data_IF_587174008985
#
_entry.id   IF_587174008985
#
_cell.length_a   1.000
_cell.length_b   1.000
_cell.length_c   1.000
_cell.angle_alpha   90.00
_cell.angle_beta   90.00
_cell.angle_gamma   90.00
#
_symmetry.space_group_name_H-M   'P 1'
#
loop_
_entity.id
_entity.type
_entity.pdbx_description
1 polymer ?
#
# COMPACT_ATOMS: atom_id res chain seq x y z
N UNK A 1 67.09 -55.41 16.46
CA UNK A 1 66.24 -55.18 17.25
C UNK A 1 64.98 -54.11 17.53
N UNK A 2 63.76 -54.19 17.86
CA UNK A 2 62.54 -53.77 17.53
C UNK A 2 62.69 -51.86 17.24
N UNK A 3 61.35 -52.27 16.10
CA UNK A 3 60.22 -52.01 15.88
C UNK A 3 59.90 -50.06 16.00
N UNK A 4 59.01 -49.51 15.09
CA UNK A 4 57.91 -49.52 14.63
C UNK A 4 57.79 -48.22 13.59
N UNK A 5 56.66 -49.23 12.21
CA UNK A 5 55.87 -48.70 11.65
C UNK A 5 56.17 -47.26 11.21
N UNK A 6 55.85 -46.19 9.85
CA UNK A 6 54.81 -46.86 8.54
C UNK A 6 53.85 -45.95 9.53
N UNK A 7 53.71 -44.90 8.65
CA UNK A 7 52.60 -43.66 8.34
C UNK A 7 52.36 -43.05 7.23
N UNK A 8 52.44 -43.34 5.85
CA UNK A 8 51.79 -42.14 5.19
C UNK A 8 50.61 -41.73 5.47
N UNK A 9 50.02 -40.37 5.35
CA UNK A 9 49.11 -40.36 5.34
C UNK A 9 48.51 -38.66 4.86
N UNK A 10 47.89 -38.85 3.75
CA UNK A 10 47.14 -37.64 3.07
C UNK A 10 47.14 -36.11 3.83
N UNK A 11 47.96 -35.00 2.85
CA UNK A 11 47.41 -33.77 3.54
C UNK A 11 45.38 -33.42 2.85
N UNK A 12 44.70 -33.63 3.76
CA UNK A 12 43.54 -33.07 3.62
C UNK A 12 43.68 -31.41 3.67
N UNK A 13 43.62 -31.18 2.47
CA UNK A 13 43.45 -28.82 3.06
C UNK A 13 41.95 -29.22 3.31
N UNK A 14 41.37 -28.96 4.64
CA UNK A 14 39.75 -28.91 4.55
C UNK A 14 39.40 -27.52 4.14
N UNK A 15 38.94 -27.00 2.57
CA UNK A 15 38.89 -26.24 2.62
C UNK A 15 37.08 -25.76 3.23
N UNK A 16 37.23 -25.43 4.39
CA UNK A 16 35.95 -25.23 4.48
C UNK A 16 35.74 -23.94 3.76
N UNK A 17 34.68 -24.65 2.71
CA UNK A 17 33.52 -23.24 2.15
C UNK A 17 32.63 -22.76 3.28
N UNK A 18 33.10 -21.58 3.63
CA UNK A 18 31.74 -20.79 3.88
C UNK A 18 31.06 -20.60 3.08
N UNK A 19 29.83 -21.86 2.84
CA UNK A 19 28.85 -21.09 2.45
C UNK A 19 27.54 -20.91 3.62
N UNK A 20 28.14 -19.33 3.65
CA UNK A 20 27.24 -19.07 3.95
C UNK A 20 25.46 -19.64 3.71
N UNK A 21 25.13 -19.98 4.85
CA UNK A 21 23.81 -20.22 5.19
C UNK A 21 22.79 -19.83 4.47
N UNK A 22 22.80 -18.92 3.20
CA UNK A 22 21.75 -18.50 2.40
C UNK A 22 20.61 -18.79 2.62
N UNK A 23 19.70 -18.35 3.20
CA UNK A 23 18.27 -18.90 3.93
C UNK A 23 17.78 -19.52 3.02
N UNK A 24 17.73 -20.82 2.82
CA UNK A 24 16.98 -22.06 1.72
C UNK A 24 15.75 -21.82 2.00
N UNK A 25 14.97 -21.39 2.49
CA UNK A 25 13.57 -20.69 2.65
C UNK A 25 13.48 -19.75 1.95
N UNK A 26 13.84 -18.66 1.78
CA UNK A 26 13.93 -17.35 0.87
C UNK A 26 13.59 -18.02 -0.50
N UNK A 27 14.85 -18.60 -1.14
CA UNK A 27 14.97 -18.85 -2.55
C UNK A 27 12.93 -19.46 -2.68
N UNK A 28 12.96 -20.10 -2.09
CA UNK A 28 11.79 -21.19 -2.04
C UNK A 28 10.27 -19.84 -2.84
N UNK A 29 10.42 -19.00 -2.01
CA UNK A 29 9.25 -18.47 -1.92
C UNK A 29 9.09 -16.28 -2.80
N UNK A 30 10.60 -16.63 -3.18
CA UNK A 30 10.81 -15.19 -3.58
C UNK A 30 11.49 -15.58 -5.15
N UNK A 31 10.81 -14.76 -5.78
CA UNK A 31 11.30 -14.61 -7.27
C UNK A 31 12.38 -13.43 -7.23
N UNK A 32 13.44 -13.79 -7.65
CA UNK A 32 14.66 -12.60 -8.13
C UNK A 32 14.53 -11.85 -8.92
N UNK A 33 14.30 -11.02 -8.54
CA UNK A 33 14.47 -9.50 -9.34
C UNK A 33 15.23 -9.57 -10.54
N UNK A 34 15.08 -8.89 -12.03
CA UNK A 34 15.68 -8.55 -12.74
C UNK A 34 15.96 -6.85 -12.63
N UNK A 35 17.38 -6.54 -13.13
CA UNK A 35 17.22 -5.32 -13.39
C UNK A 35 16.56 -5.09 -15.08
N UNK A 36 16.29 -3.51 -15.14
CA UNK A 36 15.48 -3.57 -16.83
C UNK A 36 16.84 -3.16 -17.46
N UNK A 37 17.09 -3.77 -18.45
CA UNK A 37 18.28 -3.28 -19.59
C UNK A 37 18.59 -1.91 -20.19
N UNK A 38 17.67 -1.30 -19.78
CA UNK A 38 17.60 0.26 -20.23
C UNK A 38 16.90 0.85 -18.88
N UNK A 39 17.01 0.90 -17.49
CA UNK A 39 16.98 1.06 -16.26
C UNK A 39 18.23 2.96 -16.39
N UNK A 40 19.03 2.62 -16.85
CA UNK A 40 19.98 4.37 -17.43
C UNK A 40 19.39 5.25 -18.35
N UNK A 41 18.51 4.93 -18.95
CA UNK A 41 17.60 5.72 -19.58
C UNK A 41 16.56 6.58 -19.09
N UNK A 42 15.94 6.03 -17.85
CA UNK A 42 15.49 7.02 -16.89
C UNK A 42 15.77 7.82 -15.88
N UNK A 43 15.16 9.10 -15.94
CA UNK A 43 15.91 10.17 -15.51
C UNK A 43 14.23 10.26 -14.19
N UNK A 44 15.00 10.97 -13.01
CA UNK A 44 14.09 11.12 -11.55
C UNK A 44 14.40 12.71 -11.24
N UNK A 45 13.32 13.07 -11.55
CA UNK A 45 13.19 14.72 -10.70
C UNK A 45 11.99 15.03 -9.53
N UNK A 46 12.69 15.22 -8.85
CA UNK A 46 11.57 15.98 -7.83
C UNK A 46 11.18 17.37 -7.99
N UNK A 47 10.28 17.77 -7.81
CA UNK A 47 9.13 19.31 -7.63
C UNK A 47 8.47 19.43 -6.49
N UNK A 48 7.90 20.55 -6.53
CA UNK A 48 6.94 20.88 -5.71
C UNK A 48 5.75 21.40 -5.76
N UNK A 49 5.07 21.29 -5.32
CA UNK A 49 3.81 22.36 -5.45
C UNK A 49 2.94 22.77 -4.06
N UNK A 50 2.51 23.92 -3.92
CA UNK A 50 1.71 24.33 -2.42
C UNK A 50 0.12 24.64 -2.95
N UNK A 51 -1.01 24.42 -2.52
CA UNK A 51 -2.32 24.64 -2.10
C UNK A 51 -2.45 25.41 -1.15
N UNK A 52 -2.75 26.76 -1.36
CA UNK A 52 -3.28 27.71 -0.36
C UNK A 52 -4.28 27.11 0.37
N UNK A 53 -4.64 27.22 1.79
CA UNK A 53 -5.36 26.66 2.78
C UNK A 53 -5.30 27.71 4.26
N UNK A 54 -6.74 27.56 4.18
CA UNK A 54 -6.81 28.48 5.90
C UNK A 54 -6.08 27.58 7.33
N UNK A 55 -6.05 28.93 7.93
CA UNK A 55 -5.72 28.07 9.25
C UNK A 55 -6.58 27.13 10.34
N UNK A 56 -6.10 26.11 10.24
CA UNK A 56 -6.64 24.85 11.49
C UNK A 56 -7.71 24.09 10.41
N UNK A 57 -7.00 24.10 8.55
CA UNK A 57 -7.18 22.80 8.06
C UNK A 57 -6.61 22.09 8.00
N UNK A 58 -6.68 20.69 7.70
CA UNK A 58 -5.86 19.70 7.78
C UNK A 58 -4.74 20.26 6.56
N UNK A 59 -3.67 19.94 6.92
CA UNK A 59 -2.56 20.02 5.82
C UNK A 59 -1.87 18.64 5.35
N UNK A 60 -2.67 17.72 5.71
CA UNK A 60 -2.28 15.99 5.23
C UNK A 60 -3.62 15.51 4.88
N UNK A 61 -3.96 14.53 4.32
CA UNK A 61 -5.07 13.86 4.38
C UNK A 61 -4.75 12.45 4.10
N UNK A 62 -5.47 11.35 5.25
CA UNK A 62 -5.51 10.34 4.96
C UNK A 62 -6.11 9.55 4.67
N UNK A 63 -7.29 10.08 4.41
CA UNK A 63 -8.68 9.25 3.57
C UNK A 63 -8.94 9.99 2.57
N UNK A 64 -8.63 9.72 1.60
CA UNK A 64 -8.44 11.02 0.40
C UNK A 64 -9.17 9.67 -1.16
N UNK A 65 -9.25 10.60 -2.24
CA UNK A 65 -9.33 10.16 -3.63
C UNK A 65 -9.11 11.18 -4.49
N UNK A 66 -8.52 10.07 -5.38
CA UNK A 66 -8.15 11.27 -7.05
C UNK A 66 -9.24 10.81 -7.96
N UNK A 67 -9.54 11.93 -8.43
CA UNK A 67 -9.98 11.78 -10.06
C UNK A 67 -9.29 12.67 -11.21
N UNK A 68 -10.09 12.45 -12.30
CA UNK A 68 -9.08 13.03 -13.67
C UNK A 68 -10.25 13.26 -14.09
N UNK A 69 -11.06 14.89 -14.64
CA UNK A 69 -11.80 14.85 -15.55
C UNK A 69 -11.92 16.01 -16.61
N UNK A 70 -12.03 16.26 -17.86
CA UNK A 70 -11.95 17.17 -18.68
C UNK A 70 -10.34 17.95 -18.49
N UNK A 71 -8.91 16.94 -18.51
CA UNK A 71 -7.88 17.46 -17.85
C UNK A 71 -7.38 18.34 -16.95
N UNK A 72 -8.17 18.24 -15.88
CA UNK A 72 -8.27 18.35 -14.69
C UNK A 72 -7.92 17.77 -13.48
N UNK A 73 -6.88 17.10 -12.62
CA UNK A 73 -6.49 16.83 -11.84
C UNK A 73 -6.85 17.10 -10.18
N UNK A 74 -8.31 16.49 -9.72
CA UNK A 74 -9.08 16.46 -8.47
C UNK A 74 -8.03 15.89 -6.95
N UNK A 75 -7.71 16.14 -6.16
CA UNK A 75 -8.03 15.53 -4.52
C UNK A 75 -9.25 15.84 -3.95
N UNK A 76 -10.00 15.26 -3.68
CA UNK A 76 -10.90 14.42 -2.76
C UNK A 76 -10.33 14.61 -1.31
N UNK A 77 -10.46 15.02 -0.23
CA UNK A 77 -10.05 14.76 1.13
C UNK A 77 -10.94 14.64 2.10
N UNK A 78 -11.01 13.93 2.90
CA UNK A 78 -11.58 13.85 4.26
C UNK A 78 -11.37 14.68 5.12
N UNK A 79 -11.88 16.02 5.62
CA UNK A 79 -11.43 16.88 6.77
C UNK A 79 -11.49 16.91 8.15
N UNK A 80 -11.01 15.97 8.95
CA UNK A 80 -11.64 15.44 10.29
C UNK A 80 -11.53 17.05 11.12
N UNK A 81 -10.92 18.04 11.07
CA UNK A 81 -11.16 19.49 11.62
C UNK A 81 -12.61 20.27 11.43
N UNK A 82 -13.15 20.12 10.09
CA UNK A 82 -14.33 20.23 9.71
C UNK A 82 -15.24 19.88 9.46
N UNK A 83 -15.35 18.40 9.15
CA UNK A 83 -15.68 17.23 9.03
C UNK A 83 -16.15 17.58 7.74
N UNK A 84 -15.87 17.95 6.60
CA UNK A 84 -16.24 18.06 4.95
C UNK A 84 -15.26 17.12 4.51
N UNK A 85 -15.44 17.42 3.03
CA UNK A 85 -15.09 16.74 2.06
C UNK A 85 -13.92 17.64 1.27
N UNK A 86 -13.27 18.03 1.11
CA UNK A 86 -12.58 19.49 0.70
C UNK A 86 -12.05 18.65 -0.65
N UNK A 87 -12.24 19.70 -1.51
CA UNK A 87 -11.69 19.13 -2.98
C UNK A 87 -11.21 20.45 -3.80
N UNK A 88 -9.70 20.08 -4.18
CA UNK A 88 -8.73 20.83 -4.38
C UNK A 88 -8.67 20.58 -6.17
N UNK A 89 -9.05 21.82 -6.62
CA UNK A 89 -8.10 21.59 -8.13
C UNK A 89 -6.73 21.41 -7.93
N UNK A 90 -5.96 20.10 -8.43
CA UNK A 90 -4.55 20.35 -8.69
C UNK A 90 -3.70 20.95 -9.79
N UNK A 91 -4.91 20.80 -10.71
CA UNK A 91 -4.28 21.60 -11.84
C UNK A 91 -4.01 23.28 -11.55
N UNK A 92 -5.06 23.89 -11.09
CA UNK A 92 -4.77 25.08 -10.54
C UNK A 92 -4.53 25.49 -9.50
N UNK A 93 -4.11 24.50 -8.41
CA UNK A 93 -3.25 24.94 -7.59
C UNK A 93 -4.50 25.76 -6.08
N UNK A 94 -5.55 25.45 -6.21
CA UNK A 94 -6.78 25.61 -5.32
C UNK A 94 -7.24 24.72 -4.64
N UNK A 95 -8.72 25.12 -3.80
CA UNK A 95 -9.60 24.48 -2.97
C UNK A 95 -10.82 24.89 -3.92
N UNK A 96 -10.98 23.73 -4.58
CA UNK A 96 -12.30 24.52 -5.26
C UNK A 96 -13.85 24.68 -4.57
N UNK A 97 -13.79 23.75 -3.48
CA UNK A 97 -15.30 23.28 -2.93
C UNK A 97 -14.81 22.80 -1.34
N UNK A 98 -15.91 22.73 -0.49
CA UNK A 98 -15.57 21.85 1.05
C UNK A 98 -17.25 21.48 0.68
N UNK A 99 -17.67 20.22 0.98
CA UNK A 99 -18.86 19.61 0.85
C UNK A 99 -18.91 19.25 2.98
N UNK A 100 -19.57 19.60 3.46
CA UNK A 100 -19.93 20.12 4.58
C UNK A 100 -20.86 18.64 5.34
N UNK A 101 -20.21 17.88 5.88
CA UNK A 101 -20.89 16.35 5.91
C UNK A 101 -22.11 16.49 7.58
N UNK A 102 -21.38 17.19 8.11
CA UNK A 102 -22.68 18.30 9.03
C UNK A 102 -24.09 18.54 9.12
N UNK A 103 -24.72 17.69 9.07
CA UNK A 103 -26.09 17.94 8.33
C UNK A 103 -26.98 16.71 8.15
N UNK A 104 -28.63 17.45 8.73
CA UNK A 104 -29.54 16.18 8.56
C UNK A 104 -29.91 15.09 6.90
N UNK A 105 -28.89 15.60 6.02
CA UNK A 105 -29.33 15.47 4.65
C UNK A 105 -28.03 13.87 4.55
N UNK A 106 -27.45 13.73 5.72
CA UNK A 106 -26.47 12.53 5.08
C UNK A 106 -26.74 11.33 6.21
N UNK A 107 -27.30 12.20 7.63
CA UNK A 107 -27.32 11.17 9.04
C UNK A 107 -26.56 10.91 9.09
N UNK A 108 -25.67 11.39 9.05
CA UNK A 108 -23.95 10.88 9.70
C UNK A 108 -23.75 11.22 11.22
N UNK A 109 -23.73 10.58 12.14
CA UNK A 109 -23.50 11.00 13.41
C UNK A 109 -22.11 10.94 14.35
N UNK A 110 -22.07 11.47 15.40
CA UNK A 110 -20.33 11.81 15.98
C UNK A 110 -19.35 11.51 15.24
N UNK A 111 -19.23 12.05 14.17
CA UNK A 111 -18.20 12.10 13.50
C UNK A 111 -16.96 12.16 14.11
N UNK A 112 -15.88 11.29 14.56
CA UNK A 112 -14.55 11.46 15.23
C UNK A 112 -13.97 12.12 14.60
N UNK A 113 -13.76 13.75 14.99
CA UNK A 113 -12.92 14.45 14.70
C UNK A 113 -11.37 14.34 14.41
N UNK A 114 -10.67 13.48 15.43
CA UNK A 114 -8.91 13.01 14.92
C UNK A 114 -8.79 11.94 14.08
N UNK A 115 -9.81 11.46 13.44
CA UNK A 115 -9.95 10.39 12.25
C UNK A 115 -9.16 8.95 13.14
N UNK A 116 -9.10 8.38 14.01
CA UNK A 116 -8.51 8.15 14.77
C UNK A 116 -9.44 6.56 14.85
N UNK A 117 -10.75 6.48 15.11
CA UNK A 117 -11.89 5.79 15.45
C UNK A 117 -12.78 5.83 13.73
N UNK A 118 -11.73 4.62 13.51
CA UNK A 118 -13.21 4.44 11.93
C UNK A 118 -14.20 3.82 12.32
N UNK A 119 -14.79 3.63 13.02
CA UNK A 119 -16.17 2.98 13.23
C UNK A 119 -16.93 4.26 13.27
N UNK A 120 -16.28 5.13 13.63
CA UNK A 120 -16.91 6.99 13.75
C UNK A 120 -16.62 8.11 13.21
N UNK A 121 -15.90 6.91 11.31
CA UNK A 121 -15.51 8.17 10.66
C UNK A 121 -16.06 7.73 9.37
N UNK A 122 -15.45 8.93 7.91
CA UNK A 122 -15.58 7.76 6.75
C UNK A 122 -14.21 7.11 7.01
N UNK A 123 -14.42 6.06 6.57
CA UNK A 123 -13.55 5.28 6.13
C UNK A 123 -12.78 5.29 5.53
N UNK A 124 -13.62 5.59 3.86
CA UNK A 124 -12.90 5.55 2.66
C UNK A 124 -13.76 6.09 2.19
N UNK A 125 -12.97 7.19 0.82
CA UNK A 125 -14.03 7.50 -0.44
C UNK A 125 -13.26 6.85 -1.68
N UNK A 126 -14.24 6.86 -2.62
CA UNK A 126 -14.59 6.40 -3.84
C UNK A 126 -15.26 7.64 -4.39
N UNK A 127 -14.83 7.64 -6.12
CA UNK A 127 -15.61 8.81 -6.61
C UNK A 127 -15.66 8.07 -8.39
N UNK A 128 -16.86 7.67 -8.78
CA UNK A 128 -16.87 7.70 -10.15
C UNK A 128 -17.07 9.09 -11.44
N UNK A 129 -17.56 10.27 -10.62
CA UNK A 129 -17.51 11.43 -10.83
C UNK A 129 -18.07 12.69 -9.49
N UNK A 130 -18.40 13.39 -10.04
CA UNK A 130 -18.86 14.72 -9.04
C UNK A 130 -20.48 13.96 -9.43
N UNK A 131 -21.39 13.62 -9.64
CA UNK A 131 -22.46 13.52 -9.37
C UNK A 131 -22.36 12.00 -9.03
N UNK A 132 -21.64 11.39 -8.59
CA UNK A 132 -21.71 9.91 -7.86
C UNK A 132 -20.33 10.06 -6.93
N UNK A 133 -20.06 10.61 -5.71
CA UNK A 133 -19.38 10.53 -4.98
C UNK A 133 -19.47 9.32 -3.84
N UNK A 134 -18.81 8.27 -3.22
CA UNK A 134 -18.82 7.24 -2.93
C UNK A 134 -18.36 7.71 -1.16
N UNK A 135 -19.21 7.86 -0.12
CA UNK A 135 -18.33 7.96 1.31
C UNK A 135 -18.78 6.41 1.85
N UNK A 136 -17.88 5.65 2.07
CA UNK A 136 -17.75 4.78 3.25
C UNK A 136 -17.82 5.10 4.68
N UNK A 137 -19.30 5.08 5.57
CA UNK A 137 -19.30 5.45 6.79
C UNK A 137 -18.37 4.04 7.63
N UNK A 138 -17.90 4.23 8.44
CA UNK A 138 -17.57 3.08 9.25
C UNK A 138 -17.77 1.90 8.75
N UNK A 139 -17.09 1.67 7.93
CA UNK A 139 -17.44 -0.41 6.93
C UNK A 139 -18.91 -0.77 6.74
N UNK A 140 -19.78 0.41 6.95
CA UNK A 140 -20.90 -0.61 7.71
C UNK A 140 -21.90 -0.03 6.55
N UNK A 141 -21.84 1.36 6.02
CA UNK A 141 -22.92 1.91 5.35
C UNK A 141 -22.10 2.59 3.89
N UNK A 142 -22.19 2.56 3.02
CA UNK A 142 -21.83 2.82 1.83
C UNK A 142 -22.90 4.13 1.28
N UNK A 143 -22.44 4.89 0.88
CA UNK A 143 -23.51 6.35 1.07
C UNK A 143 -22.96 6.89 -0.73
N UNK A 144 -23.73 6.79 -1.47
CA UNK A 144 -23.83 7.67 -2.53
C UNK A 144 -23.77 9.28 -3.05
N UNK A 145 -23.56 9.95 -2.92
CA UNK A 145 -23.69 11.53 -3.15
C UNK A 145 -23.19 12.30 -4.44
N UNK A 146 -23.70 13.28 -4.33
CA UNK A 146 -23.47 14.52 -5.84
C UNK A 146 -22.55 15.47 -4.23
N UNK A 147 -22.29 16.42 -5.78
CA UNK A 147 -21.29 17.83 -4.92
C UNK A 147 -22.14 18.76 -4.37
N UNK A 148 -23.60 18.25 -4.41
CA UNK A 148 -24.88 19.04 -3.40
C UNK A 148 -25.17 18.51 -2.39
N UNK A 149 -24.79 17.36 -2.36
CA UNK A 149 -25.21 16.11 -1.18
C UNK A 149 -26.39 15.76 -0.70
N UNK A 150 -26.72 15.39 -1.89
CA UNK A 150 -27.89 14.59 -2.22
C UNK A 150 -27.47 13.82 -2.16
N UNK A 151 -28.31 12.49 -1.41
CA UNK A 151 -27.98 11.21 -1.55
C UNK A 151 -29.05 10.34 -2.44
N UNK A 152 -27.67 9.72 -3.12
CA UNK A 152 -28.56 9.07 -3.98
C UNK A 152 -28.61 7.55 -3.77
N UNK A 153 -27.76 7.19 -2.79
CA UNK A 153 -27.63 5.58 -2.31
C UNK A 153 -27.24 5.67 -1.05
N UNK A 154 -27.81 4.42 -0.09
CA UNK A 154 -27.39 4.27 1.23
C UNK A 154 -27.88 2.80 1.51
N UNK A 155 -26.57 2.24 1.38
CA UNK A 155 -26.21 0.76 1.35
C UNK A 155 -25.86 -0.01 2.57
N UNK A 156 -26.35 -0.42 3.39
CA UNK A 156 -25.67 -1.54 4.82
C UNK A 156 -24.91 -2.80 3.84
N UNK A 157 -23.71 -2.56 4.42
CA UNK A 157 -22.95 -3.36 4.36
C UNK A 157 -23.19 -4.99 4.79
N UNK A 158 -23.85 -4.84 5.74
CA UNK A 158 -24.25 -6.27 6.64
C UNK A 158 -25.62 -6.68 5.53
N UNK A 159 -25.97 -5.94 5.21
CA UNK A 159 -27.80 -6.33 4.59
C UNK A 159 -26.81 -7.05 3.53
N UNK A 160 -26.27 -5.93 2.75
CA UNK A 160 -25.47 -6.64 1.23
C UNK A 160 -24.73 -8.44 1.56
N UNK A 161 -23.72 -8.27 2.56
CA UNK A 161 -23.24 -9.75 2.98
C UNK A 161 -24.35 -10.62 3.14
N UNK A 162 -25.65 -10.60 4.12
CA UNK A 162 -25.91 -11.35 4.42
C UNK A 162 -27.48 -11.60 2.87
N UNK A 163 -27.39 -10.95 2.48
CA UNK A 163 -28.07 -11.02 0.95
C UNK A 163 -27.45 -12.25 0.34
N UNK A 164 -26.10 -12.26 0.03
CA UNK A 164 -25.23 -12.52 -1.16
C UNK A 164 -24.82 -14.01 -0.50
N UNK A 165 -25.11 -14.11 1.36
CA UNK A 165 -24.72 -15.40 2.05
C UNK A 165 -22.55 -15.52 2.28
N UNK A 166 -22.59 -13.91 2.06
CA UNK A 166 -21.00 -13.19 2.00
C UNK A 166 -20.61 -13.48 3.61
N UNK A 167 -19.63 -14.52 3.72
CA UNK A 167 -18.65 -14.38 5.01
C UNK A 167 -17.53 -13.76 5.14
N UNK A 168 -17.41 -12.98 6.54
CA UNK A 168 -16.14 -12.49 6.59
C UNK A 168 -16.71 -10.37 6.23
N UNK A 169 -15.87 -9.58 7.29
CA UNK A 169 -16.98 -8.19 7.13
C UNK A 169 -15.46 -7.58 6.30
N UNK A 170 -16.46 -7.20 5.00
CA UNK A 170 -15.88 -6.03 4.10
C UNK A 170 -15.28 -5.19 4.65
N UNK A 171 -14.00 -4.57 4.83
CA UNK A 171 -13.21 -3.46 4.81
C UNK A 171 -13.10 -2.74 3.73
N UNK A 172 -12.99 -1.30 3.51
CA UNK A 172 -13.02 -0.39 2.82
C UNK A 172 -11.41 0.59 3.10
N UNK A 173 -11.34 0.88 4.39
CA UNK A 173 -10.00 0.99 4.18
C UNK A 173 -9.08 0.38 5.68
N UNK A 174 -8.23 0.48 5.41
CA UNK A 174 -6.70 -0.11 6.03
C UNK A 174 -5.79 0.73 5.76
N UNK A 175 -4.86 1.03 6.47
CA UNK A 175 -3.16 1.65 5.97
C UNK A 175 -2.88 0.87 4.87
N UNK A 176 -3.64 -0.57 4.68
CA UNK A 176 -2.59 -1.23 3.38
C UNK A 176 -3.47 -1.46 2.41
N UNK A 177 -5.14 -0.91 2.50
CA UNK A 177 -6.00 -1.46 1.37
C UNK A 177 -6.97 0.26 1.43
N UNK A 178 -7.13 0.85 0.02
CA UNK A 178 -8.28 1.33 -0.30
C UNK A 178 -9.23 0.56 -0.88
N UNK A 179 -10.51 1.13 -0.64
CA UNK A 179 -12.11 0.76 -1.67
C UNK A 179 -11.67 1.43 -3.24
N UNK A 180 -11.24 0.75 -4.04
CA UNK A 180 -11.13 1.67 -5.65
C UNK A 180 -12.49 0.43 -6.45
N UNK A 181 -12.37 1.20 -7.88
CA UNK A 181 -12.95 0.55 -8.91
C UNK A 181 -12.08 -0.56 -9.86
N UNK A 182 -12.49 -1.76 -10.21
CA UNK A 182 -11.96 -2.67 -10.83
C UNK A 182 -12.77 -3.37 -11.60
N UNK A 183 -12.46 -3.31 -13.19
CA UNK A 183 -13.44 -3.80 -13.93
C UNK A 183 -14.93 -2.97 -13.81
N UNK A 184 -15.27 -2.01 -13.42
CA UNK A 184 -16.97 -1.52 -13.19
C UNK A 184 -17.16 -2.54 -11.83
N UNK A 185 -16.35 -2.78 -10.64
CA UNK A 185 -16.68 -2.78 -9.72
C UNK A 185 -15.70 -2.67 -8.61
N UNK A 186 -16.60 -2.47 -7.16
CA UNK A 186 -16.16 -1.91 -6.12
C UNK A 186 -15.30 -3.30 -5.25
N UNK A 187 -14.04 -3.17 -5.52
CA UNK A 187 -13.29 -3.98 -4.42
C UNK A 187 -12.90 -3.61 -3.29
N UNK A 188 -13.45 -4.64 -2.35
CA UNK A 188 -13.18 -4.25 -0.84
C UNK A 188 -12.00 -5.84 -0.26
N UNK A 189 -11.57 -5.74 0.70
CA UNK A 189 -10.72 -6.49 1.44
C UNK A 189 -11.82 -7.40 2.88
N UNK A 190 -12.05 -8.83 2.47
CA UNK A 190 -13.03 -9.48 3.90
C UNK A 190 -11.92 -9.92 4.73
N UNK A 191 -12.11 -9.73 5.71
CA UNK A 191 -11.45 -10.03 7.36
C UNK A 191 -12.82 -11.02 8.08
N UNK A 192 -11.61 -12.24 8.37
CA UNK A 192 -12.40 -13.04 8.60
C UNK A 192 -12.16 -13.09 10.45
N UNK A 193 -13.32 -13.71 11.18
CA UNK A 193 -13.22 -13.45 12.75
C UNK A 193 -12.62 -15.11 13.45
N UNK A 194 -12.76 -15.75 11.95
CA UNK A 194 -12.20 -17.34 12.62
C UNK A 194 -11.35 -17.60 11.56
N UNK A 195 -10.22 -16.91 11.15
CA UNK A 195 -9.09 -17.11 9.78
C UNK A 195 -8.41 -18.61 9.70
N UNK A 196 -8.42 -19.67 9.27
CA UNK A 196 -8.11 -20.89 9.09
C UNK A 196 -6.68 -21.34 8.09
N UNK A 197 -5.66 -21.35 8.81
CA UNK A 197 -4.37 -20.79 8.31
C UNK A 197 -3.97 -22.84 7.38
N UNK A 198 -4.90 -23.64 7.52
CA UNK A 198 -5.53 -24.70 7.09
C UNK A 198 -5.83 -24.67 5.91
N UNK A 199 -6.98 -23.67 5.47
CA UNK A 199 -7.04 -23.58 4.14
C UNK A 199 -6.75 -22.36 3.02
N UNK A 200 -7.03 -22.30 2.04
CA UNK A 200 -6.77 -20.94 1.19
C UNK A 200 -7.99 -19.85 1.35
N UNK A 201 -8.38 -19.03 1.75
CA UNK A 201 -9.24 -17.88 2.36
C UNK A 201 -9.01 -17.03 0.80
N UNK A 202 -10.22 -16.55 0.45
CA UNK A 202 -10.19 -14.91 -0.17
C UNK A 202 -10.10 -13.81 0.19
N UNK A 203 -9.07 -13.15 -0.14
CA UNK A 203 -8.36 -11.68 0.47
C UNK A 203 -9.11 -10.41 -0.27
N UNK A 204 -9.84 -10.64 -1.57
CA UNK A 204 -10.70 -9.62 -2.01
C UNK A 204 -12.16 -10.26 -2.36
N UNK A 205 -12.84 -8.93 -2.18
CA UNK A 205 -14.28 -9.43 -2.28
C UNK A 205 -14.81 -8.75 -3.55
N UNK A 206 -15.44 -8.26 -4.70
CA UNK A 206 -16.14 -7.17 -5.81
C UNK A 206 -17.63 -7.27 -5.80
N UNK A 207 -17.93 -5.80 -5.60
CA UNK A 207 -19.48 -5.70 -5.43
C UNK A 207 -19.76 -4.83 -6.42
N UNK A 208 -20.99 -5.40 -7.43
CA UNK A 208 -21.62 -4.56 -8.33
C UNK A 208 -22.66 -3.52 -7.75
N UNK A 209 -22.18 -2.13 -7.66
CA UNK A 209 -22.83 -1.02 -7.26
C UNK A 209 -24.45 -0.88 -7.57
N UNK A 210 -24.73 -1.44 -8.82
CA UNK A 210 -26.19 -1.47 -9.44
C UNK A 210 -26.69 -2.97 -9.58
N UNK A 211 -26.42 -4.18 -9.50
CA UNK A 211 -26.73 -5.02 -9.56
C UNK A 211 -26.93 -5.48 -7.59
N UNK A 212 -26.02 -4.69 -7.34
CA UNK A 212 -26.12 -5.62 -5.83
C UNK A 212 -25.39 -6.88 -5.14
N UNK A 213 -24.68 -7.77 -6.48
CA UNK A 213 -24.27 -8.68 -6.59
C UNK A 213 -22.56 -8.63 -5.69
N UNK A 214 -22.09 -9.34 -4.92
CA UNK A 214 -20.80 -9.70 -3.89
C UNK A 214 -20.42 -10.80 -4.41
N UNK A 215 -19.41 -10.74 -4.66
CA UNK A 215 -18.23 -12.31 -5.07
C UNK A 215 -17.19 -12.57 -4.11
N UNK A 216 -16.38 -13.56 -4.24
CA UNK A 216 -15.26 -13.56 -3.64
C UNK A 216 -14.46 -13.51 -5.12
N UNK A 217 -13.14 -12.84 -5.35
CA UNK A 217 -12.14 -13.34 -5.70
C UNK A 217 -11.08 -14.21 -6.00
N UNK A 218 -10.29 -14.83 -6.82
CA UNK A 218 -9.89 -16.70 -6.38
C UNK A 218 -8.36 -15.78 -6.22
N UNK A 219 -8.03 -14.80 -5.23
CA UNK A 219 -7.01 -14.42 -4.49
C UNK A 219 -7.16 -14.79 -2.90
N UNK A 220 -5.88 -15.35 -2.96
CA UNK A 220 -5.62 -15.76 -1.53
C UNK A 220 -4.39 -15.03 -1.19
N UNK A 221 -4.06 -15.18 0.65
CA UNK A 221 -3.05 -15.06 0.92
C UNK A 221 -1.77 -15.61 0.00
N UNK A 222 -0.57 -15.48 0.14
CA UNK A 222 1.08 -16.32 -0.68
C UNK A 222 1.02 -17.67 0.80
N UNK A 223 1.48 -18.87 -0.26
CA UNK A 223 1.98 -19.78 0.49
C UNK A 223 2.98 -19.46 1.59
N UNK A 224 3.60 -19.02 1.32
CA UNK A 224 4.32 -18.61 2.54
C UNK A 224 3.80 -17.93 3.92
N UNK A 225 2.63 -17.38 3.79
CA UNK A 225 1.89 -16.61 4.79
C UNK A 225 1.03 -18.23 5.70
N UNK A 226 0.54 -19.31 4.42
CA UNK A 226 0.09 -20.15 5.34
C UNK A 226 1.02 -21.16 5.53
N UNK A 227 2.31 -21.37 5.04
CA UNK A 227 3.25 -22.35 5.32
C UNK A 227 3.52 -21.77 7.11
N UNK A 228 3.87 -20.28 7.62
CA UNK A 228 3.77 -20.21 8.86
C UNK A 228 2.88 -20.00 9.81
N UNK A 229 2.02 -20.48 9.33
CA UNK A 229 0.01 -19.94 10.12
C UNK A 229 0.09 -18.59 10.44
N UNK A 230 0.33 -17.97 9.26
CA UNK A 230 0.20 -16.35 10.30
C UNK A 230 0.38 -15.84 10.83
N UNK A 231 1.90 -16.29 11.25
CA UNK A 231 2.81 -15.83 12.04
C UNK A 231 3.50 -14.64 11.56
N UNK A 232 3.45 -13.78 10.93
CA UNK A 232 3.84 -12.78 10.17
C UNK A 232 3.73 -11.02 11.83
N UNK A 233 3.04 -11.23 12.73
CA UNK A 233 2.69 -10.30 13.49
C UNK A 233 1.88 -9.12 12.86
N UNK A 234 2.24 -7.65 12.66
CA UNK A 234 1.79 -6.97 12.45
C UNK A 234 1.74 -6.44 10.49
N UNK A 235 2.35 -7.51 10.07
CA UNK A 235 2.55 -7.51 8.52
C UNK A 235 1.71 -8.56 7.90
N UNK A 236 0.85 -8.83 8.21
CA UNK A 236 -0.25 -10.19 8.07
C UNK A 236 -1.15 -9.24 6.18
N UNK A 237 -1.05 -8.02 6.46
CA UNK A 237 -1.85 -7.59 5.47
C UNK A 237 -1.58 -7.56 3.79
N UNK A 238 -2.25 -8.07 2.88
CA UNK A 238 -2.43 -7.95 1.39
C UNK A 238 -2.55 -6.56 1.62
N UNK A 239 -1.60 -5.82 0.54
CA UNK A 239 -1.65 -4.94 -0.47
C UNK A 239 -2.38 -4.79 -1.67
N UNK A 240 -2.77 -3.55 -2.16
CA UNK A 240 -2.72 -3.28 -3.47
C UNK A 240 -3.76 -1.99 -3.59
N UNK A 241 -3.69 -1.18 -4.83
CA UNK A 241 -3.57 0.01 -5.29
C UNK A 241 -4.75 0.74 -6.34
N UNK A 242 -5.48 1.60 -6.00
CA UNK A 242 -6.29 1.86 -6.89
C UNK A 242 -5.68 2.39 -8.30
N UNK A 243 -4.44 2.90 -8.66
CA UNK A 243 -3.82 2.76 -9.59
C UNK A 243 -3.77 1.67 -10.63
N UNK A 244 -4.18 0.77 -10.79
CA UNK A 244 -4.52 -0.58 -11.66
C UNK A 244 -3.99 -0.46 -13.19
N UNK A 245 -3.72 -0.95 -13.71
CA UNK A 245 -3.41 -1.27 -15.09
C UNK A 245 -4.40 -2.04 -15.74
N UNK A 246 -5.40 -1.27 -16.58
CA UNK A 246 -6.76 -2.00 -17.16
C UNK A 246 -6.68 -3.29 -17.68
N UNK A 247 -7.59 -4.30 -16.60
CA UNK A 247 -7.91 -5.44 -17.14
C UNK A 247 -6.94 -7.12 -16.18
N UNK A 248 -6.10 -5.81 -15.51
CA UNK A 248 -5.06 -7.08 -14.66
C UNK A 248 -5.39 -6.01 -13.16
N UNK A 249 -5.49 -7.20 -11.93
CA UNK A 249 -5.66 -6.33 -10.51
C UNK A 249 -4.09 -7.13 -9.58
N UNK A 250 -3.42 -5.81 -9.82
CA UNK A 250 -2.07 -5.99 -9.20
C UNK A 250 -2.17 -5.87 -7.79
N UNK A 251 -1.41 -6.92 -6.91
CA UNK A 251 -0.69 -6.31 -5.79
C UNK A 251 -0.06 -7.38 -4.98
N UNK A 252 -0.03 -7.10 -3.69
CA UNK A 252 1.19 -7.75 -3.10
C UNK A 252 1.04 -7.69 -1.40
N UNK A 253 1.87 -8.21 -0.28
CA UNK A 253 1.66 -8.31 0.87
C UNK A 253 2.60 -7.70 1.38
N UNK A 254 2.32 -7.29 2.93
CA UNK A 254 3.43 -6.42 3.63
C UNK A 254 5.04 -7.10 4.02
N UNK A 255 4.93 -8.80 4.41
CA UNK A 255 5.22 -9.35 4.75
C UNK A 255 6.50 -9.98 3.56
N UNK A 256 6.29 -9.98 1.88
CA UNK A 256 7.59 -10.34 1.10
C UNK A 256 7.08 -9.43 -0.09
N UNK A 257 8.49 -9.26 -0.74
CA UNK A 257 8.92 -8.57 -1.82
C UNK A 257 8.44 -9.15 -3.30
N UNK A 258 7.50 -10.57 -3.44
CA UNK A 258 6.91 -10.09 -5.05
C UNK A 258 6.01 -9.41 -5.65
N UNK A 259 5.38 -9.42 -6.10
CA UNK A 259 4.06 -8.46 -6.83
C UNK A 259 3.57 -9.27 -7.42
N UNK A 260 2.39 -9.54 -7.56
CA UNK A 260 1.24 -10.24 -7.87
C UNK A 260 0.60 -9.69 -9.10
N UNK A 261 0.18 -10.43 -9.77
CA UNK A 261 -1.27 -9.97 -11.21
C UNK A 261 -2.28 -10.99 -11.30
N UNK A 262 -3.44 -10.97 -10.95
CA UNK A 262 -4.43 -11.36 -11.29
C UNK A 262 -4.77 -11.15 -12.37
N UNK A 263 -5.18 -12.15 -13.97
CA UNK A 263 -5.92 -11.83 -14.64
C UNK A 263 -7.31 -12.35 -14.49
N UNK A 264 -8.55 -11.72 -14.57
CA UNK A 264 -9.81 -12.11 -14.63
C UNK A 264 -10.24 -13.25 -15.80
N UNK A 265 -9.75 -12.67 -17.05
CA UNK A 265 -10.24 -13.09 -17.98
C UNK A 265 -9.29 -14.70 -18.29
N UNK A 266 -8.60 -15.03 -17.71
CA UNK A 266 -7.71 -16.32 -17.61
C UNK A 266 -7.93 -16.82 -16.16
N UNK A 267 -8.64 -16.28 -15.04
CA UNK A 267 -8.26 -16.73 -13.89
C UNK A 267 -7.06 -17.04 -13.54
N UNK A 268 -5.75 -16.66 -13.76
CA UNK A 268 -4.66 -16.90 -13.40
C UNK A 268 -4.05 -15.44 -12.75
N UNK A 269 -2.87 -16.22 -11.74
CA UNK A 269 -2.31 -15.12 -10.89
C UNK A 269 -0.81 -14.95 -11.16
N UNK A 270 -0.10 -14.16 -11.83
CA UNK A 270 1.45 -14.35 -12.03
C UNK A 270 2.22 -13.45 -11.02
N UNK A 271 3.56 -14.04 -10.76
CA UNK A 271 4.13 -13.38 -9.77
C UNK A 271 5.35 -13.15 -10.64
N UNK A 272 5.85 -11.83 -10.09
CA UNK A 272 7.06 -11.22 -10.27
C UNK A 272 8.12 -11.53 -9.14
N UNK A 273 9.19 -11.14 -9.11
CA UNK A 273 10.42 -10.93 -8.42
C UNK A 273 10.38 -9.36 -8.43
N UNK A 274 10.93 -8.64 -6.77
CA UNK A 274 10.84 -7.10 -6.61
C UNK A 274 11.52 -7.76 -5.69
N UNK A 275 12.06 -8.24 -4.65
CA UNK A 275 13.27 -7.79 -3.63
C UNK A 275 14.09 -6.74 -4.07
N UNK A 276 14.14 -5.72 -2.97
CA UNK A 276 14.77 -4.46 -2.88
C UNK A 276 16.24 -4.89 -2.87
N UNK A 277 17.48 -4.01 -3.00
CA UNK A 277 18.50 -4.06 -3.39
C UNK A 277 19.43 -4.36 -1.59
N UNK A 278 18.58 -4.00 -0.52
CA UNK A 278 19.19 -3.92 0.24
C UNK A 278 17.86 -3.96 1.30
N UNK A 279 18.03 -4.97 2.37
CA UNK A 279 17.12 -5.21 3.43
C UNK A 279 16.38 -6.75 3.09
N UNK A 280 15.35 -7.18 3.88
CA UNK A 280 14.83 -8.41 3.71
C UNK A 280 13.90 -8.79 2.73
N UNK A 281 13.68 -9.44 2.01
CA UNK A 281 12.59 -9.08 0.86
C UNK A 281 11.65 -9.99 0.98
N UNK A 282 11.75 -10.85 2.44
CA UNK A 282 10.56 -12.01 3.12
C UNK A 282 10.63 -11.90 4.55
N UNK A 283 9.65 -11.67 5.33
CA UNK A 283 9.82 -11.25 6.61
C UNK A 283 9.77 -12.64 7.61
N UNK A 284 10.38 -12.58 8.87
CA UNK A 284 10.86 -13.52 9.66
C UNK A 284 9.40 -13.68 10.39
N UNK A 285 9.13 -15.23 10.35
CA UNK A 285 8.67 -15.89 11.52
C UNK A 285 8.23 -15.63 12.52
N UNK A 286 7.59 -15.34 13.32
CA UNK A 286 7.22 -14.73 14.83
C UNK A 286 5.95 -15.50 15.69
N UNK A 287 6.61 -16.44 16.23
CA UNK A 287 5.34 -17.22 17.16
C UNK A 287 4.83 -16.72 18.26
N UNK A 288 3.69 -17.10 18.79
CA UNK A 288 2.96 -16.31 19.97
C UNK A 288 2.90 -17.49 21.00
N UNK A 289 3.23 -17.68 22.27
CA UNK A 289 3.01 -18.27 23.00
C UNK A 289 1.92 -18.08 24.30
N UNK A 290 0.94 -18.01 24.49
CA UNK A 290 0.07 -17.30 26.11
C UNK A 290 1.00 -16.59 26.84
N UNK A 291 1.07 -15.66 27.11
CA UNK A 291 1.94 -14.71 27.66
C UNK A 291 3.13 -14.15 27.61
N UNK A 292 3.44 -13.93 25.92
CA UNK A 292 4.22 -13.13 24.88
C UNK A 292 4.14 -11.50 25.44
N UNK A 293 5.52 -11.12 25.26
CA UNK A 293 5.52 -9.92 25.38
C UNK A 293 5.10 -9.11 24.42
N UNK A 294 4.45 -8.38 24.49
CA UNK A 294 4.01 -7.24 23.36
C UNK A 294 5.18 -6.18 22.52
N UNK A 295 6.14 -6.47 23.28
CA UNK A 295 7.15 -6.19 22.70
C UNK A 295 8.08 -6.85 21.62
N UNK A 296 7.84 -8.06 21.72
CA UNK A 296 8.17 -8.88 20.31
C UNK A 296 7.68 -8.33 19.09
N UNK A 297 6.22 -8.38 18.92
CA UNK A 297 5.66 -7.54 17.79
C UNK A 297 6.13 -6.38 17.20
N UNK A 298 6.42 -5.30 18.39
CA UNK A 298 6.99 -4.57 17.86
C UNK A 298 8.60 -4.06 17.87
N UNK A 299 9.21 -5.59 17.72
CA UNK A 299 10.27 -5.53 17.38
C UNK A 299 10.40 -6.35 16.19
N UNK A 300 10.21 -7.46 16.16
CA UNK A 300 9.39 -7.91 14.86
C UNK A 300 8.74 -6.60 13.73
N UNK A 301 8.19 -5.85 13.73
CA UNK A 301 7.83 -4.93 12.86
C UNK A 301 8.65 -4.15 12.50
N UNK A 302 9.60 -4.33 13.15
CA UNK A 302 11.40 -2.53 12.80
C UNK A 302 11.76 -3.24 12.01
N UNK A 303 12.20 -4.83 12.57
CA UNK A 303 13.29 -5.47 12.05
C UNK A 303 12.85 -6.19 11.16
N UNK A 304 11.59 -6.35 10.46
CA UNK A 304 11.43 -6.93 9.05
C UNK A 304 11.07 -5.65 7.97
N UNK A 305 11.51 -5.62 6.76
CA UNK A 305 10.70 -4.84 5.96
C UNK A 305 9.58 -5.36 5.35
N UNK A 306 9.08 -4.02 4.94
CA UNK A 306 7.83 -4.01 4.87
C UNK A 306 7.51 -3.34 2.96
N UNK A 307 6.80 -3.88 2.85
CA UNK A 307 6.28 -3.58 1.16
C UNK A 307 4.75 -3.00 0.78
N UNK A 308 4.66 -1.89 0.28
CA UNK A 308 3.36 -1.36 0.20
C UNK A 308 2.95 -1.62 -1.31
N UNK A 309 1.59 -0.91 -1.23
CA UNK A 309 1.13 -0.85 -2.51
C UNK A 309 1.94 -0.98 -3.67
N UNK A 310 1.71 -1.37 -4.57
CA UNK A 310 2.15 -1.22 -6.43
C UNK A 310 1.54 -0.38 -7.05
N UNK A 311 1.73 0.56 -7.40
CA UNK A 311 0.83 1.70 -8.35
C UNK A 311 0.75 1.92 -9.80
N UNK A 312 0.19 1.74 -10.74
CA UNK A 312 0.32 1.77 -12.04
C UNK A 312 0.37 3.27 -12.53
N UNK A 313 1.25 3.70 -13.06
CA UNK A 313 1.55 4.91 -13.68
C UNK A 313 1.00 4.73 -15.11
N UNK A 314 -0.18 4.88 -15.47
CA UNK A 314 -0.89 4.75 -16.66
C UNK A 314 -0.30 6.08 -17.94
N UNK A 315 0.42 7.33 -17.55
CA UNK A 315 0.86 8.04 -18.27
C UNK A 315 2.61 7.93 -18.47
N UNK A 316 3.25 7.14 -17.72
CA UNK A 316 4.55 6.36 -17.82
C UNK A 316 5.06 5.26 -18.20
N UNK A 317 3.62 4.24 -18.16
CA UNK A 317 3.77 2.93 -18.26
C UNK A 317 4.73 2.51 -17.53
N UNK A 318 4.86 2.83 -15.95
CA UNK A 318 6.15 2.15 -15.44
C UNK A 318 4.96 1.94 -13.80
N UNK A 319 5.52 1.17 -13.37
CA UNK A 319 5.00 0.78 -11.37
C UNK A 319 5.60 1.15 -10.27
N UNK A 320 5.03 1.79 -9.48
CA UNK A 320 5.62 2.50 -8.35
C UNK A 320 5.32 1.49 -7.10
N UNK A 321 6.43 1.66 -6.47
CA UNK A 321 6.15 0.67 -4.73
C UNK A 321 7.03 0.96 -3.69
N UNK A 322 6.44 1.67 -2.85
CA UNK A 322 7.32 1.93 -1.36
C UNK A 322 7.26 1.34 -0.25
N UNK A 323 8.54 0.73 0.16
CA UNK A 323 9.28 -0.19 1.09
C UNK A 323 10.09 0.64 2.12
N UNK A 324 9.36 -0.12 3.63
CA UNK A 324 10.06 0.64 4.81
C UNK A 324 10.98 -0.53 5.04
N UNK A 325 12.72 -0.10 5.02
CA UNK A 325 13.54 -1.07 5.24
C UNK A 325 13.77 -1.59 6.67
N UNK A 326 14.04 -2.87 6.60
CA UNK A 326 14.31 -3.02 8.21
C UNK A 326 15.70 -2.28 8.97
N UNK A 327 15.07 -2.10 9.91
CA UNK A 327 16.48 -1.51 11.02
C UNK A 327 16.26 -2.76 12.48
N UNK A 328 17.65 -2.61 12.86
CA UNK A 328 17.20 -3.04 13.99
C UNK A 328 16.94 -1.88 14.86
N UNK A 329 15.95 -2.62 15.79
CA UNK A 329 15.45 -1.74 17.53
C UNK A 329 15.75 -1.42 18.12
N UNK A 330 16.90 -2.43 18.67
CA UNK A 330 18.19 -1.87 19.67
C UNK A 330 19.34 -1.36 18.70
N UNK A 331 20.26 -0.26 18.71
CA UNK A 331 21.06 0.05 17.90
C UNK A 331 21.91 0.88 19.00
N UNK A 332 22.79 -0.19 19.83
CA UNK A 332 23.44 0.34 20.94
C UNK A 332 23.20 0.78 22.01
N UNK A 333 22.88 2.04 22.30
CA UNK A 333 22.01 2.67 23.77
C UNK A 333 20.65 3.24 23.13
N UNK A 334 20.87 3.67 21.92
CA UNK A 334 19.28 4.26 20.97
C UNK A 334 18.28 2.64 21.17
N UNK A 335 16.83 3.10 21.31
CA UNK A 335 15.82 2.31 20.74
C UNK A 335 14.86 3.07 19.07
N UNK A 336 15.49 2.30 18.60
CA UNK A 336 14.57 2.81 17.28
C UNK A 336 13.02 2.54 17.27
N UNK A 337 12.23 3.38 16.34
CA UNK A 337 10.49 2.80 16.26
C UNK A 337 10.24 2.99 14.76
N UNK A 338 9.29 2.46 14.71
CA UNK A 338 8.34 2.43 13.11
C UNK A 338 8.82 3.30 12.51
N UNK A 339 8.77 4.96 12.92
CA UNK A 339 9.42 6.19 12.67
C UNK A 339 10.76 6.53 11.58
N UNK A 340 11.02 5.46 12.25
CA UNK A 340 12.89 5.76 11.99
C UNK A 340 13.08 4.53 11.20
N UNK A 341 12.63 3.80 10.02
CA UNK A 341 12.77 3.36 9.38
C UNK A 341 13.05 3.97 8.00
N UNK A 342 13.97 3.98 7.17
CA UNK A 342 14.36 4.46 5.54
C UNK A 342 12.87 4.11 5.28
N UNK A 343 12.26 4.79 4.00
CA UNK A 343 11.60 4.76 3.11
C UNK A 343 12.32 4.82 1.88
N UNK A 344 11.82 3.76 1.43
CA UNK A 344 12.57 3.50 -0.22
C UNK A 344 11.29 3.88 -1.31
N UNK A 345 11.36 4.18 -2.38
CA UNK A 345 10.56 4.05 -3.69
C UNK A 345 11.38 3.20 -4.30
N UNK A 346 10.71 2.20 -4.94
CA UNK A 346 10.95 1.65 -5.92
C UNK A 346 10.47 1.48 -7.26
N UNK A 347 11.10 1.71 -8.54
CA UNK A 347 10.58 2.07 -9.52
C UNK A 347 10.45 0.87 -10.96
N UNK A 348 9.46 0.38 -11.17
CA UNK A 348 9.42 -0.68 -12.57
C UNK A 348 9.09 -0.41 -13.48
N UNK A 349 9.61 -1.47 -14.80
CA UNK A 349 8.97 -1.07 -16.05
C UNK A 349 7.67 -2.03 -16.01
N UNK A 350 7.39 -2.42 -17.47
CA UNK A 350 5.83 -2.74 -17.67
C UNK A 350 6.07 -4.20 -17.59
N UNK A 351 6.91 -4.89 -17.01
CA UNK A 351 7.49 -6.14 -17.35
C UNK A 351 8.29 -6.38 -15.64
N UNK A 352 7.83 -5.47 -14.67
CA UNK A 352 8.15 -6.10 -13.34
C UNK A 352 10.06 -5.75 -12.92
N UNK A 353 10.71 -5.36 -14.06
CA UNK A 353 12.25 -5.13 -14.39
C UNK A 353 12.54 -3.90 -13.55
N UNK A 354 13.29 -3.69 -12.33
CA UNK A 354 13.49 -2.48 -11.55
C UNK A 354 14.68 -1.96 -12.79
N UNK A 355 14.38 -0.66 -12.55
CA UNK A 355 14.13 0.43 -13.13
C UNK A 355 15.57 1.12 -12.18
N UNK A 356 14.75 1.85 -10.62
CA UNK A 356 15.26 2.70 -10.00
C UNK A 356 14.78 2.04 -8.56
N UNK A 357 15.75 1.79 -7.65
CA UNK A 357 15.57 1.69 -6.15
C UNK A 357 16.22 3.38 -5.49
N UNK A 358 15.01 4.03 -4.39
CA UNK A 358 15.96 5.89 -4.59
C UNK A 358 15.66 5.51 -2.65
N UNK A 359 16.74 5.60 -2.16
CA UNK A 359 16.16 6.23 -0.45
C UNK A 359 15.73 7.39 -0.36
N UNK A 360 14.44 7.75 -0.08
CA UNK A 360 13.80 9.06 0.12
C UNK A 360 14.20 9.71 1.36
N UNK A 361 14.21 11.25 1.48
CA UNK A 361 14.54 11.70 2.72
C UNK A 361 14.20 11.00 3.91
N UNK A 362 15.15 11.05 5.17
CA UNK A 362 14.65 10.23 5.92
C UNK A 362 13.94 11.56 7.10
N UNK A 363 12.74 10.98 7.36
CA UNK A 363 11.36 11.79 8.60
C UNK A 363 10.67 12.46 7.45
N UNK A 364 10.97 12.56 5.73
CA UNK A 364 9.81 13.67 5.34
C UNK A 364 8.72 12.85 4.73
N UNK A 365 8.52 12.04 4.58
CA UNK A 365 7.26 11.36 3.92
C UNK A 365 7.15 9.82 4.27
N UNK A 366 5.99 9.95 4.73
CA UNK A 366 5.20 8.39 5.12
C UNK A 366 4.29 7.48 3.74
N UNK A 367 4.67 6.30 3.73
CA UNK A 367 4.38 5.57 2.37
C UNK A 367 2.71 5.41 2.21
N UNK A 368 1.85 6.00 2.89
CA UNK A 368 0.52 5.85 2.51
C UNK A 368 -0.54 7.32 2.29
N UNK A 369 0.75 8.42 1.44
CA UNK A 369 -0.59 9.44 1.26
C UNK A 369 0.43 10.11 -0.20
N UNK A 370 -0.24 9.39 -1.01
CA UNK A 370 0.14 9.89 -2.38
C UNK A 370 -1.01 9.17 -3.60
N UNK A 371 -0.49 9.72 -4.48
CA UNK A 371 -1.35 9.80 -6.46
C UNK A 371 -0.62 9.56 -6.97
N UNK A 372 -1.20 9.60 -8.54
CA UNK A 372 -0.63 9.43 -9.75
C UNK A 372 -1.41 10.70 -10.89
N UNK A 373 -0.68 11.44 -11.64
CA UNK A 373 -1.46 12.62 -12.28
C UNK A 373 -0.47 12.37 -13.39
N UNK A 374 -0.93 13.37 -14.65
CA UNK A 374 -0.25 13.26 -15.44
C UNK A 374 1.19 14.11 -15.06
N UNK A 375 1.00 14.82 -14.38
CA UNK A 375 2.73 15.22 -14.03
C UNK A 375 3.52 14.69 -13.00
N UNK A 376 2.88 13.90 -12.16
CA UNK A 376 3.75 13.24 -11.49
C UNK A 376 3.17 11.71 -10.32
N UNK A 377 4.07 10.78 -10.08
CA UNK A 377 3.70 10.50 -8.75
C UNK A 377 3.80 11.57 -7.51
N UNK A 378 2.81 12.29 -7.10
CA UNK A 378 2.73 13.02 -5.71
C UNK A 378 2.76 12.42 -4.45
N UNK A 379 3.92 13.14 -3.66
CA UNK A 379 4.42 12.40 -2.04
C UNK A 379 3.45 13.55 -0.98
N UNK A 380 3.06 13.64 -0.12
CA UNK A 380 2.47 14.42 0.71
C UNK A 380 3.92 14.20 1.82
N UNK A 381 4.40 15.21 2.53
CA UNK A 381 5.47 15.46 3.10
C UNK A 381 5.30 15.21 4.92
N UNK A 382 4.23 14.15 5.34
CA UNK A 382 3.68 14.19 6.02
C UNK A 382 3.70 13.09 7.66
N UNK A 383 5.44 12.83 7.24
CA UNK A 383 5.46 11.98 8.19
C UNK A 383 6.04 12.53 9.59
N UNK A 384 5.38 11.80 10.68
CA UNK A 384 5.30 12.41 11.45
C UNK A 384 6.14 12.85 12.50
N UNK A 385 7.64 12.61 12.11
CA UNK A 385 8.41 13.02 12.92
C UNK A 385 9.67 14.36 12.00
N UNK A 386 9.14 15.04 10.80
CA UNK A 386 8.91 16.03 9.59
C UNK A 386 8.34 16.91 10.42
N UNK A 387 9.87 18.13 10.77
CA UNK A 387 10.17 19.47 11.23
C UNK A 387 9.59 20.97 10.56
N UNK A 388 9.24 20.40 9.10
CA UNK A 388 9.13 21.20 8.32
C UNK A 388 7.63 21.48 8.08
N UNK A 389 6.78 21.99 9.25
CA UNK A 389 5.10 21.78 8.67
C UNK A 389 4.80 23.66 8.35
N UNK A 390 3.83 23.27 7.21
CA UNK A 390 3.30 24.33 6.72
C UNK A 390 1.79 24.45 7.14
N UNK A 391 1.48 25.71 8.13
CA UNK A 391 -0.22 25.04 8.40
C UNK A 391 -1.27 25.70 7.50
N UNK A 392 -0.34 26.19 6.36
CA UNK A 392 -1.31 27.51 5.62
C UNK A 392 -1.07 27.10 3.75
N UNK A 393 -0.25 25.57 3.84
CA UNK A 393 -0.37 25.16 2.54
C UNK A 393 -0.47 23.66 2.48
N UNK A 394 -1.63 23.15 2.09
CA UNK A 394 -1.24 21.47 1.44
C UNK A 394 -0.37 21.82 0.52
N UNK A 395 0.80 20.52 0.89
CA UNK A 395 1.47 20.18 -0.17
C UNK A 395 1.75 18.68 -0.47
N UNK A 396 2.38 19.23 -1.57
CA UNK A 396 3.27 17.73 -2.52
C UNK A 396 4.20 17.87 -2.84
N UNK A 397 5.09 16.89 -2.76
CA UNK A 397 6.43 16.61 -3.64
C UNK A 397 5.79 15.69 -4.59
N UNK A 398 6.25 16.61 -6.13
CA UNK A 398 5.79 15.50 -7.57
C UNK A 398 7.49 14.37 -7.69
N UNK A 399 7.57 13.24 -7.88
CA UNK A 399 8.07 12.49 -8.76
C UNK A 399 8.10 12.72 -9.69
N UNK A 400 8.73 13.13 -11.36
CA UNK A 400 8.96 13.08 -11.91
C UNK A 400 9.49 11.88 -12.90
N UNK A 401 9.43 11.02 -13.70
CA UNK A 401 10.36 9.54 -14.18
C UNK A 401 10.27 9.89 -15.61
N UNK A 402 11.05 10.50 -16.17
CA UNK A 402 11.51 10.84 -17.67
C UNK A 402 11.81 9.65 -18.61
N UNK A 403 11.92 9.11 -19.55
CA UNK A 403 12.14 8.39 -20.27
C UNK A 403 13.45 8.81 -21.36
N UNK A 404 14.53 9.01 -21.47
CA UNK A 404 15.33 9.96 -22.12
C UNK A 404 15.74 9.08 -23.61
N UNK A 405 15.17 9.38 -24.39
CA UNK A 405 14.89 8.86 -25.87
C UNK A 405 16.73 9.14 -26.91
N UNK A 406 17.42 7.63 -26.51
CA UNK A 406 18.86 8.09 -27.35
C UNK A 406 18.65 8.76 -28.91
N UNK A 407 17.72 9.48 -29.16
CA UNK A 407 17.51 9.74 -30.39
C UNK A 407 17.88 11.04 -31.03
N UNK A 408 18.05 12.25 -29.81
CA UNK A 408 18.60 13.54 -29.34
C UNK A 408 20.39 13.41 -29.51
N UNK A 409 20.75 13.32 -30.65
CA UNK A 409 22.42 13.76 -30.74
C UNK A 409 22.25 15.19 -30.76
N UNK A 410 22.45 15.85 -30.11
CA UNK A 410 22.79 17.85 -30.51
C UNK A 410 23.68 17.52 -31.68
#
# INVERSE_FOLDING_TARGET
MFKFFSTFFFLYLSFFCFVSCKNKNQDYYIIKSKLAKDASKYQIKIDSIKIPVKQGYANAYFTYTQYSEHNVDYLLGYNPNTLSIDIFDLTNRILCRQLSLVGKKLSLKNLDRKDLDKNRSIADIGIVNFDSILLNYSNDRLIVIDTNLNKKKDISMDSISNRNNFFGKLLSYSHEFKMFFFDGKLIFNPIYSNFNWDRKMPAFASFDLNGGRLEFLPISYSDYLYKIKGNAGFLTSIVTSEHQKPGVLTYGYLYESNIYQYDPKRATITCYGAAPLKGKSLADSVSYTKGDDPKKWVTHHIENTQFFNVMYDKYRNIYYRFSLRNINQKDGKYFNSILDKPLVLMIFNEKFEVVKEIDLPKYRYSPNTWFITKEGLFISPNHRKNRFIDPLHLKFDIIKVDKVNSNEKI
#
